data_IF_971872807708
#
_entry.id   IF_971872807708
#
_cell.length_a   1.000
_cell.length_b   1.000
_cell.length_c   1.000
_cell.angle_alpha   90.00
_cell.angle_beta   90.00
_cell.angle_gamma   90.00
#
_symmetry.space_group_name_H-M   'P 1'
#
loop_
_entity.id
_entity.type
_entity.pdbx_description
1 polymer ?
#
# COMPACT_ATOMS: atom_id res chain seq x y z
N UNK A 1 -21.77 -39.31 78.53
CA UNK A 1 -20.79 -39.46 76.69
C UNK A 1 -21.69 -39.75 76.00
N UNK A 2 -22.15 -39.48 74.78
CA UNK A 2 -21.54 -38.69 73.85
C UNK A 2 -22.42 -37.70 73.25
N UNK A 3 -21.64 -36.10 72.86
CA UNK A 3 -23.04 -35.38 71.77
C UNK A 3 -22.44 -36.04 70.06
N UNK A 4 -23.50 -36.24 69.74
CA UNK A 4 -23.58 -36.32 68.32
C UNK A 4 -23.48 -34.82 67.90
N UNK A 5 -23.11 -33.96 66.94
CA UNK A 5 -22.96 -32.83 66.52
C UNK A 5 -23.41 -33.13 65.38
N UNK A 6 -24.57 -32.54 64.29
CA UNK A 6 -24.60 -32.48 63.22
C UNK A 6 -24.07 -31.55 61.98
N UNK A 7 -22.99 -32.12 61.38
CA UNK A 7 -22.59 -31.53 60.52
C UNK A 7 -23.04 -31.03 59.04
N UNK A 8 -23.83 -29.42 59.10
CA UNK A 8 -24.23 -29.46 58.05
C UNK A 8 -23.20 -28.64 56.82
N UNK A 9 -23.35 -29.54 55.76
CA UNK A 9 -22.27 -29.34 54.35
C UNK A 9 -22.71 -28.14 54.15
N UNK A 10 -22.34 -27.07 54.05
CA UNK A 10 -22.53 -26.05 52.99
C UNK A 10 -21.82 -26.71 51.65
N UNK A 11 -22.34 -26.41 50.64
CA UNK A 11 -21.80 -26.26 49.48
C UNK A 11 -21.23 -24.89 49.13
N UNK A 12 -19.90 -24.60 49.39
CA UNK A 12 -19.63 -23.03 48.44
C UNK A 12 -18.96 -23.38 47.12
N UNK A 13 -20.43 -22.75 46.29
CA UNK A 13 -20.46 -22.72 44.91
C UNK A 13 -19.32 -21.76 44.83
N UNK A 14 -17.56 -22.55 44.20
CA UNK A 14 -16.70 -21.43 44.11
C UNK A 14 -17.37 -20.20 42.26
N UNK A 15 -17.48 -19.33 42.92
CA UNK A 15 -18.05 -18.28 41.53
C UNK A 15 -16.55 -18.14 41.28
N UNK A 16 -16.15 -18.79 39.80
CA UNK A 16 -14.81 -18.57 39.26
C UNK A 16 -15.34 -17.19 38.67
N UNK A 17 -14.56 -16.24 39.67
CA UNK A 17 -14.00 -14.53 38.93
C UNK A 17 -13.36 -14.83 37.84
N UNK A 18 -13.34 -14.49 37.02
CA UNK A 18 -12.56 -14.60 35.98
C UNK A 18 -11.87 -14.10 35.72
N UNK A 19 -10.18 -13.80 36.15
CA UNK A 19 -8.93 -13.08 36.38
C UNK A 19 -9.10 -12.16 35.27
N UNK A 20 -10.32 -10.98 35.33
CA UNK A 20 -9.80 -10.18 34.51
C UNK A 20 -8.28 -9.08 34.31
N UNK A 21 -7.53 -9.79 33.90
CA UNK A 21 -6.37 -9.10 33.58
C UNK A 21 -5.92 -8.31 32.82
N UNK A 22 -5.91 -7.04 33.53
CA UNK A 22 -6.17 -5.43 32.88
C UNK A 22 -5.84 -5.35 31.26
N UNK A 23 -6.41 -5.09 30.26
CA UNK A 23 -6.56 -5.10 28.73
C UNK A 23 -4.97 -4.30 29.03
N UNK A 24 -3.48 -4.53 28.28
CA UNK A 24 -2.83 -3.91 27.99
C UNK A 24 -3.55 -2.57 27.25
N UNK A 25 -2.87 -1.15 26.76
CA UNK A 25 -2.91 -0.46 26.21
C UNK A 25 -2.76 -0.86 24.47
N UNK A 26 -1.92 -1.51 24.36
CA UNK A 26 -1.35 -2.24 23.38
C UNK A 26 -2.69 -3.22 22.66
N UNK A 27 -2.96 -3.81 23.42
CA UNK A 27 -3.98 -4.94 23.67
C UNK A 27 -5.47 -4.14 22.49
N UNK A 28 -6.00 -3.40 23.47
CA UNK A 28 -7.35 -1.90 23.06
C UNK A 28 -6.72 -1.53 22.09
N UNK A 29 -5.30 -1.02 21.76
CA UNK A 29 -5.33 -0.01 20.62
C UNK A 29 -5.23 -1.15 19.32
N UNK A 30 -4.78 -2.57 19.67
CA UNK A 30 -4.65 -3.27 18.23
C UNK A 30 -6.30 -4.16 18.19
N UNK A 31 -7.19 -3.74 19.46
CA UNK A 31 -8.50 -4.52 18.92
C UNK A 31 -9.41 -2.95 18.56
N UNK A 32 -9.09 -2.27 18.53
CA UNK A 32 -9.65 -0.78 17.38
C UNK A 32 -9.33 0.07 16.79
N UNK A 33 -7.98 0.01 16.26
CA UNK A 33 -7.40 0.39 15.51
C UNK A 33 -7.74 -0.22 13.79
N UNK A 34 -7.79 0.97 13.31
CA UNK A 34 -8.32 0.92 12.02
C UNK A 34 -7.59 1.68 11.07
N UNK A 35 -7.29 0.81 9.70
CA UNK A 35 -6.36 1.35 8.78
C UNK A 35 -7.20 2.96 8.33
N UNK A 36 -8.52 2.71 7.71
CA UNK A 36 -8.90 3.75 7.76
C UNK A 36 -9.96 3.76 8.20
N UNK A 37 -10.30 5.37 9.11
CA UNK A 37 -11.45 5.40 10.71
C UNK A 37 -12.60 6.48 9.48
N UNK A 38 -13.59 5.78 10.21
CA UNK A 38 -15.12 6.37 9.68
C UNK A 38 -15.55 7.31 10.75
N UNK A 39 -17.05 7.85 10.60
CA UNK A 39 -17.80 8.26 11.40
C UNK A 39 -17.80 7.32 12.15
N UNK A 40 -18.89 6.55 12.32
CA UNK A 40 -19.66 5.14 12.37
C UNK A 40 -18.76 4.83 13.45
N UNK A 41 -16.91 4.41 13.14
CA UNK A 41 -16.40 4.08 14.09
C UNK A 41 -16.07 4.54 15.26
N UNK A 42 -16.66 5.98 15.64
CA UNK A 42 -16.63 6.77 16.78
C UNK A 42 -17.96 7.28 17.66
N UNK A 43 -18.98 6.44 16.93
CA UNK A 43 -20.27 6.40 17.58
C UNK A 43 -20.18 5.71 18.92
N UNK A 44 -19.12 4.36 19.22
CA UNK A 44 -19.11 3.58 20.22
C UNK A 44 -17.87 4.04 21.33
N UNK A 45 -18.88 4.71 22.16
CA UNK A 45 -17.56 5.22 23.43
C UNK A 45 -17.25 4.56 24.54
N UNK A 46 -16.07 3.96 23.60
CA UNK A 46 -15.57 2.62 24.63
C UNK A 46 -14.17 3.87 25.31
N UNK A 47 -12.84 3.12 26.40
CA UNK A 47 -11.53 3.68 26.24
C UNK A 47 -10.87 3.69 25.16
N UNK A 48 -10.54 2.17 24.54
CA UNK A 48 -10.11 1.15 23.70
C UNK A 48 -10.26 2.12 22.57
N UNK A 49 -11.61 2.34 22.08
CA UNK A 49 -12.20 3.00 21.10
C UNK A 49 -11.35 4.78 20.75
N UNK A 50 -11.40 5.42 21.90
CA UNK A 50 -11.39 6.51 22.16
C UNK A 50 -9.35 6.55 22.01
N UNK A 51 -9.05 5.72 22.66
CA UNK A 51 -7.41 5.48 22.49
C UNK A 51 -7.10 5.07 20.76
N UNK A 52 -7.83 4.17 19.91
CA UNK A 52 -7.58 4.06 18.67
C UNK A 52 -7.87 5.39 17.42
N UNK A 53 -8.47 6.03 17.94
CA UNK A 53 -9.30 7.50 17.90
C UNK A 53 -7.48 8.69 18.39
N UNK A 54 -7.37 8.71 19.09
CA UNK A 54 -6.48 9.43 19.83
C UNK A 54 -5.17 9.10 19.05
N UNK A 55 -4.59 7.93 18.89
CA UNK A 55 -3.40 7.58 18.06
C UNK A 55 -3.93 7.68 16.13
N UNK A 56 -5.25 7.20 16.02
CA UNK A 56 -5.13 7.85 14.39
C UNK A 56 -4.93 9.47 14.30
N UNK A 57 -5.75 9.97 14.89
CA UNK A 57 -5.46 11.76 15.01
C UNK A 57 -4.30 11.69 14.80
N UNK A 58 -2.91 11.26 15.44
CA UNK A 58 -1.73 11.89 15.39
C UNK A 58 -0.93 11.45 14.16
N UNK A 59 -1.39 10.37 13.36
CA UNK A 59 -1.12 10.32 11.96
C UNK A 59 -1.22 11.14 11.18
N UNK A 60 -0.50 10.88 10.33
CA UNK A 60 -0.47 11.98 8.27
C UNK A 60 -1.16 10.65 7.66
N UNK A 61 -2.09 11.31 6.71
CA UNK A 61 -3.09 10.30 6.02
C UNK A 61 -2.46 10.87 4.87
N UNK A 62 -1.80 11.42 4.32
CA UNK A 62 -1.47 12.12 3.36
C UNK A 62 -0.58 10.88 2.29
N UNK A 63 0.69 10.72 2.83
CA UNK A 63 1.65 9.50 2.57
C UNK A 63 1.49 8.24 3.27
N UNK A 64 1.77 7.09 2.90
CA UNK A 64 1.97 5.88 2.98
C UNK A 64 3.63 5.73 3.45
N UNK A 65 3.94 5.40 4.66
CA UNK A 65 5.19 4.42 4.89
C UNK A 65 5.08 3.39 4.44
N UNK A 66 6.21 2.34 3.90
CA UNK A 66 6.50 0.80 3.07
C UNK A 66 7.42 0.52 3.63
N UNK A 67 7.10 -1.05 3.71
CA UNK A 67 8.13 -2.10 4.19
C UNK A 67 7.74 -2.84 2.98
N UNK A 68 9.20 -2.85 2.00
CA UNK A 68 9.46 -3.59 1.03
C UNK A 68 10.27 -4.37 0.83
N UNK A 69 10.43 -5.46 2.20
CA UNK A 69 11.36 -6.38 2.81
C UNK A 69 11.02 -7.85 1.64
N UNK A 70 9.42 -7.51 1.79
CA UNK A 70 8.65 -8.80 1.07
C UNK A 70 8.57 -8.67 -0.31
N UNK A 71 9.18 -7.78 -1.21
CA UNK A 71 8.67 -7.55 -2.71
C UNK A 71 8.61 -8.58 -3.98
N UNK A 72 9.93 -9.33 -3.39
CA UNK A 72 10.07 -10.38 -4.10
C UNK A 72 8.99 -11.29 -3.92
N UNK A 73 8.19 -11.50 -2.98
CA UNK A 73 7.37 -12.67 -2.82
C UNK A 73 5.59 -11.55 -2.89
N UNK A 74 5.30 -10.47 -3.19
CA UNK A 74 4.34 -9.56 -3.84
C UNK A 74 4.36 -8.96 -2.27
N UNK A 75 4.80 -9.16 -1.07
CA UNK A 75 3.98 -8.97 0.19
C UNK A 75 4.93 -7.57 0.62
N UNK A 76 3.82 -6.67 0.44
CA UNK A 76 4.37 -5.17 0.42
C UNK A 76 3.48 -4.81 1.72
N UNK A 77 3.75 -4.18 2.59
CA UNK A 77 3.27 -3.72 3.84
C UNK A 77 2.84 -2.10 3.48
N UNK A 78 2.28 -1.55 4.21
CA UNK A 78 1.93 0.15 4.17
C UNK A 78 1.00 0.49 5.88
N UNK A 79 1.38 1.63 6.00
CA UNK A 79 1.28 2.08 7.33
C UNK A 79 1.34 3.47 7.27
N UNK A 80 0.50 4.44 7.85
CA UNK A 80 0.19 5.55 7.84
C UNK A 80 1.74 6.22 8.32
N UNK A 81 2.01 7.72 7.96
CA UNK A 81 3.17 8.18 8.52
C UNK A 81 3.28 8.48 10.03
N UNK A 82 3.88 8.78 10.94
CA UNK A 82 3.77 9.34 11.63
C UNK A 82 4.20 10.93 12.02
N UNK A 83 3.79 11.84 12.79
CA UNK A 83 4.20 12.85 13.33
C UNK A 83 6.04 13.01 13.06
N UNK A 84 6.72 12.24 14.00
CA UNK A 84 8.12 12.40 13.72
C UNK A 84 8.50 12.27 12.44
N UNK A 85 8.01 11.30 11.46
CA UNK A 85 8.60 10.72 10.66
C UNK A 85 8.08 11.97 9.31
N UNK A 86 6.69 12.65 9.41
CA UNK A 86 6.56 13.84 8.96
C UNK A 86 7.37 14.73 9.37
N UNK A 87 8.29 15.38 10.08
CA UNK A 87 9.15 16.32 10.70
C UNK A 87 10.38 16.08 9.87
N UNK A 88 10.64 14.66 9.62
CA UNK A 88 11.88 14.31 9.33
C UNK A 88 11.75 14.01 7.79
N UNK A 89 10.88 14.90 7.07
CA UNK A 89 10.60 14.16 5.83
C UNK A 89 10.20 12.99 4.85
N UNK A 90 10.11 12.11 5.73
CA UNK A 90 10.36 11.00 4.91
C UNK A 90 8.76 10.50 4.25
N UNK A 91 9.09 9.76 3.39
CA UNK A 91 7.95 9.69 2.52
C UNK A 91 7.57 11.29 1.59
N UNK A 92 7.96 11.99 2.00
CA UNK A 92 7.78 13.43 1.29
C UNK A 92 9.14 14.20 0.49
N UNK A 93 10.27 14.53 1.47
CA UNK A 93 11.34 14.75 0.93
C UNK A 93 12.57 13.48 0.73
N UNK A 94 11.86 12.51 1.31
CA UNK A 94 12.79 11.30 1.76
C UNK A 94 11.79 10.15 1.16
N UNK A 95 12.50 8.84 0.51
CA UNK A 95 11.58 7.45 0.30
C UNK A 95 11.41 7.44 1.59
N UNK A 96 9.58 6.81 1.07
CA UNK A 96 8.64 6.21 1.89
C UNK A 96 9.32 4.77 2.34
N UNK A 97 10.32 4.07 1.92
CA UNK A 97 10.92 2.90 1.80
C UNK A 97 11.30 2.95 3.57
N UNK A 98 10.77 2.35 4.18
CA UNK A 98 11.44 2.49 6.02
C UNK A 98 12.84 2.66 6.10
N UNK A 99 13.22 1.44 5.12
CA UNK A 99 15.14 1.02 5.20
C UNK A 99 15.49 1.99 4.43
N UNK A 100 15.51 2.67 3.67
CA UNK A 100 15.61 3.71 2.33
C UNK A 100 15.80 5.37 2.73
N UNK A 101 17.25 5.48 2.76
CA UNK A 101 17.16 7.29 3.17
C UNK A 101 17.33 8.06 2.21
N UNK A 102 16.78 7.83 0.86
CA UNK A 102 17.91 8.73 -0.63
C UNK A 102 16.45 9.76 -0.33
N UNK A 103 16.99 10.74 -0.70
CA UNK A 103 16.27 12.07 -1.07
C UNK A 103 16.44 12.23 -2.78
N UNK A 104 16.73 11.52 -3.54
CA UNK A 104 17.16 11.65 -4.88
C UNK A 104 15.76 11.09 -5.95
N UNK A 105 15.50 11.81 -6.73
CA UNK A 105 14.55 10.97 -7.84
C UNK A 105 13.39 10.60 -7.22
N UNK A 106 12.75 11.30 -6.35
CA UNK A 106 11.27 10.86 -5.46
C UNK A 106 10.46 10.92 -6.62
N UNK A 107 9.77 9.41 -6.36
CA UNK A 107 8.10 10.11 -7.44
C UNK A 107 6.81 9.70 -6.24
N UNK A 108 5.62 9.93 -6.45
CA UNK A 108 4.63 9.56 -6.12
C UNK A 108 3.63 8.50 -6.54
N UNK A 109 3.16 7.16 -6.33
CA UNK A 109 2.38 6.36 -6.77
C UNK A 109 1.13 6.44 -6.07
N UNK A 110 0.16 6.09 -6.71
CA UNK A 110 -1.04 5.59 -5.88
C UNK A 110 -1.35 4.21 -6.08
N UNK A 111 -1.45 3.63 -5.03
CA UNK A 111 -1.28 1.85 -4.99
C UNK A 111 -2.63 1.38 -4.52
N UNK A 112 -3.17 1.04 -5.18
CA UNK A 112 -4.60 -0.38 -4.69
C UNK A 112 -4.09 -0.84 -3.65
N UNK A 113 -3.67 -0.41 -2.34
CA UNK A 113 -3.60 -1.84 -0.88
C UNK A 113 -4.67 -2.48 -0.67
N UNK A 114 -4.67 -3.57 -1.16
CA UNK A 114 -5.40 -4.36 -0.67
C UNK A 114 -4.89 -5.02 0.93
N UNK A 115 -5.72 -5.26 1.93
CA UNK A 115 -5.39 -5.91 3.46
C UNK A 115 -6.67 -6.32 3.98
N UNK A 116 -6.34 -7.12 5.14
CA UNK A 116 -7.16 -7.86 5.87
C UNK A 116 -6.99 -6.83 7.26
N UNK A 117 -8.39 -6.64 7.76
CA UNK A 117 -8.55 -5.95 8.80
C UNK A 117 -9.78 -6.96 9.64
N UNK A 118 -9.26 -6.85 11.23
CA UNK A 118 -10.82 -7.44 11.83
C UNK A 118 -11.24 -8.93 11.33
N UNK A 119 -10.71 -9.55 10.28
CA UNK A 119 -11.23 -10.75 9.43
C UNK A 119 -11.93 -10.61 8.02
N UNK A 120 -11.98 -8.96 7.67
CA UNK A 120 -12.31 -8.44 6.40
C UNK A 120 -11.57 -8.16 5.75
N UNK A 121 -11.85 -8.05 3.98
CA UNK A 121 -10.80 -8.02 3.21
C UNK A 121 -11.50 -6.56 2.84
N UNK A 122 -10.29 -5.53 2.80
CA UNK A 122 -10.54 -3.99 2.68
C UNK A 122 -9.93 -3.53 1.79
N UNK A 123 -10.09 -2.66 0.87
CA UNK A 123 -9.02 -1.84 -0.15
C UNK A 123 -8.66 -0.24 0.04
N UNK A 124 -7.66 0.11 0.03
CA UNK A 124 -7.73 1.38 0.04
C UNK A 124 -6.94 2.21 -1.00
N UNK A 125 -7.22 3.58 -1.62
CA UNK A 125 -5.94 3.84 -2.90
C UNK A 125 -4.68 4.61 -2.20
N UNK A 126 -3.63 4.35 -1.57
CA UNK A 126 -2.93 4.77 -1.22
C UNK A 126 -1.67 5.63 -1.91
N UNK A 127 -1.26 6.53 -1.04
CA UNK A 127 0.11 7.70 -2.01
C UNK A 127 1.10 7.33 -1.03
N UNK A 128 2.10 7.10 -2.14
CA UNK A 128 3.55 6.45 -1.17
C UNK A 128 4.59 7.09 -2.84
N UNK A 129 5.18 7.97 -1.87
CA UNK A 129 6.82 8.47 -2.55
C UNK A 129 7.96 7.55 -2.36
N UNK A 130 8.66 7.39 -3.87
CA UNK A 130 9.55 6.68 -3.69
C UNK A 130 10.94 6.84 -4.25
N UNK A 131 12.17 6.79 -4.27
CA UNK A 131 13.21 6.94 -4.97
C UNK A 131 13.27 5.49 -6.26
N UNK A 132 13.68 6.03 -6.88
CA UNK A 132 14.17 4.87 -8.71
C UNK A 132 13.63 3.49 -8.05
N UNK A 133 15.15 3.07 -7.25
CA UNK A 133 15.50 1.63 -6.64
C UNK A 133 14.38 1.16 -6.05
N UNK A 134 13.32 1.82 -4.73
CA UNK A 134 12.26 1.58 -4.26
C UNK A 134 10.97 1.16 -5.35
N UNK A 135 11.02 2.17 -6.20
CA UNK A 135 10.19 1.96 -7.37
C UNK A 135 9.85 0.68 -7.78
N UNK A 136 10.99 0.16 -8.33
CA UNK A 136 11.47 -1.08 -8.69
C UNK A 136 11.53 -2.12 -8.13
N UNK A 137 11.28 -2.04 -6.73
CA UNK A 137 11.03 -2.85 -5.91
C UNK A 137 9.67 -2.96 -5.79
N UNK A 138 8.55 -1.76 -5.86
CA UNK A 138 7.03 -1.99 -5.60
C UNK A 138 6.91 -2.46 -6.98
N UNK A 139 7.05 -2.07 -7.68
CA UNK A 139 6.58 -2.87 -9.07
C UNK A 139 7.12 -4.51 -9.34
N UNK A 140 7.93 -4.88 -9.25
CA UNK A 140 8.60 -6.03 -9.11
C UNK A 140 7.91 -6.71 -10.16
N UNK A 141 7.04 -7.55 -9.24
CA UNK A 141 5.88 -8.62 -9.85
C UNK A 141 5.65 -8.02 -11.75
N UNK A 142 4.99 -6.79 -11.76
CA UNK A 142 4.78 -6.30 -12.98
C UNK A 142 5.75 -6.41 -14.05
N UNK A 143 6.90 -5.54 -13.78
CA UNK A 143 8.32 -5.69 -14.48
C UNK A 143 9.37 -7.14 -14.78
N UNK A 144 8.73 -7.75 -13.83
CA UNK A 144 9.49 -9.71 -13.88
C UNK A 144 8.75 -10.15 -15.40
N UNK A 145 6.94 -9.69 -15.02
CA UNK A 145 6.56 -10.40 -16.06
C UNK A 145 6.27 -9.80 -17.27
N UNK A 146 6.81 -8.31 -17.62
CA UNK A 146 6.87 -7.88 -18.53
C UNK A 146 8.12 -8.17 -19.21
N UNK A 147 9.18 -8.40 -18.59
CA UNK A 147 10.71 -9.06 -18.70
C UNK A 147 10.64 -10.37 -19.38
N UNK A 148 9.65 -11.69 -18.92
CA UNK A 148 9.60 -12.55 -19.35
C UNK A 148 9.06 -12.43 -20.91
N UNK A 149 7.66 -11.61 -20.59
CA UNK A 149 6.95 -11.25 -22.12
C UNK A 149 8.23 -10.94 -23.00
N UNK A 150 9.03 -10.15 -23.05
CA UNK A 150 9.95 -9.79 -23.57
C UNK A 150 11.28 -10.23 -24.75
N UNK A 151 10.45 -11.66 -24.72
CA UNK A 151 10.77 -12.12 -25.69
C UNK A 151 10.38 -12.08 -26.50
N UNK A 152 9.11 -11.59 -26.84
CA UNK A 152 8.30 -10.89 -27.69
C UNK A 152 8.20 -8.96 -27.94
N UNK A 153 8.40 -8.89 -27.00
CA UNK A 153 8.71 -6.91 -26.84
C UNK A 153 10.20 -6.81 -27.72
N UNK A 154 10.49 -7.35 -28.74
CA UNK A 154 11.62 -7.21 -29.14
C UNK A 154 10.76 -6.05 -30.05
N UNK A 155 10.97 -4.61 -29.88
CA UNK A 155 10.33 -3.74 -30.58
C UNK A 155 10.96 -3.57 -31.88
N UNK A 156 10.04 -3.47 -32.97
CA UNK A 156 10.88 -3.21 -33.96
C UNK A 156 11.28 -1.85 -34.19
N UNK A 157 12.64 -1.79 -34.18
CA UNK A 157 13.98 -1.07 -34.77
C UNK A 157 13.40 -0.76 -36.16
N UNK A 158 12.29 0.45 -36.34
CA UNK A 158 12.02 0.96 -37.80
C UNK A 158 13.26 1.27 -37.92
N UNK A 159 14.29 0.19 -38.51
CA UNK A 159 15.26 0.87 -39.34
C UNK A 159 14.29 1.14 -40.52
N UNK A 160 14.40 2.07 -41.21
CA UNK A 160 14.00 2.61 -42.60
C UNK A 160 14.68 2.35 -43.13
N UNK A 161 15.05 1.00 -43.52
CA UNK A 161 14.71 0.27 -44.77
C UNK A 161 13.94 -0.69 -45.72
N UNK A 162 12.81 0.22 -46.06
CA UNK A 162 11.59 -0.37 -47.25
C UNK A 162 11.71 -0.93 -48.16
N UNK A 163 12.28 -2.52 -48.50
CA UNK A 163 11.89 -3.15 -49.33
C UNK A 163 10.75 -3.73 -49.27
N UNK A 164 10.05 -3.35 -49.43
CA UNK A 164 8.79 -4.12 -50.71
C UNK A 164 8.30 -5.71 -49.73
N UNK A 165 7.06 -5.98 -49.10
CA UNK A 165 6.33 -6.82 -49.73
C UNK A 165 5.36 -7.08 -48.14
N UNK A 166 4.39 -7.75 -48.09
CA UNK A 166 3.72 -9.22 -47.55
C UNK A 166 2.39 -9.26 -46.50
N UNK A 167 1.65 -8.51 -46.91
CA UNK A 167 0.16 -9.50 -45.88
C UNK A 167 0.19 -9.52 -44.61
N UNK A 168 -0.71 -9.40 -43.46
CA UNK A 168 -2.08 -9.83 -43.47
C UNK A 168 -2.71 -8.94 -41.55
N UNK A 169 -3.87 -8.20 -41.83
CA UNK A 169 -4.94 -8.31 -40.32
C UNK A 169 -4.37 -7.73 -39.43
N UNK A 170 -4.77 -6.54 -39.17
CA UNK A 170 -4.86 -6.11 -38.25
C UNK A 170 -6.12 -6.54 -37.17
N UNK A 171 -5.47 -7.43 -36.12
CA UNK A 171 -6.62 -7.73 -34.87
C UNK A 171 -6.39 -6.72 -34.19
N UNK A 172 -7.17 -5.60 -33.43
CA UNK A 172 -6.95 -4.54 -32.07
C UNK A 172 -7.46 -5.27 -30.89
N UNK A 173 -6.34 -6.05 -30.28
CA UNK A 173 -6.79 -6.17 -28.42
C UNK A 173 -5.96 -5.47 -27.84
N UNK A 174 -7.28 -4.84 -27.37
CA UNK A 174 -6.91 -4.00 -25.77
C UNK A 174 -7.64 -5.43 -24.43
N UNK A 175 -6.16 -5.58 -23.93
CA UNK A 175 -6.46 -5.99 -22.74
C UNK A 175 -6.90 -5.05 -21.50
N UNK A 176 -7.90 -5.25 -21.36
CA UNK A 176 -8.28 -5.33 -19.83
C UNK A 176 -7.10 -5.96 -18.53
N UNK A 177 -7.12 -4.86 -17.72
CA UNK A 177 -6.84 -5.72 -16.82
C UNK A 177 -7.30 -6.39 -15.35
N UNK A 178 -8.69 -6.04 -15.61
CA UNK A 178 -9.77 -6.50 -14.34
C UNK A 178 -9.97 -8.32 -14.25
N UNK A 179 -9.27 -8.88 -14.94
CA UNK A 179 -10.00 -10.21 -14.75
C UNK A 179 -8.14 -10.93 -13.82
N UNK A 180 -8.52 -11.44 -12.45
CA UNK A 180 -7.92 -12.30 -12.31
C UNK A 180 -7.68 -13.57 -12.61
N UNK A 181 -6.58 -14.32 -13.03
CA UNK A 181 -6.16 -15.23 -13.37
C UNK A 181 -6.01 -16.20 -12.13
N UNK A 182 -6.74 -17.32 -12.10
CA UNK A 182 -6.73 -17.93 -10.78
C UNK A 182 -6.13 -19.50 -11.60
N UNK A 183 -4.71 -19.43 -11.43
CA UNK A 183 -3.78 -20.53 -11.91
C UNK A 183 -2.20 -20.35 -11.68
N UNK A 184 -1.49 -20.05 -10.76
CA UNK A 184 -0.28 -20.19 -10.26
C UNK A 184 -0.06 -21.01 -8.83
N UNK A 185 -0.50 -22.05 -8.49
CA UNK A 185 -0.26 -23.16 -7.47
C UNK A 185 1.66 -23.12 -7.97
N UNK A 186 2.65 -22.60 -7.71
CA UNK A 186 4.16 -22.90 -7.28
C UNK A 186 4.72 -22.30 -6.01
N UNK A 187 4.97 -23.13 -4.91
CA UNK A 187 5.59 -22.97 -4.05
C UNK A 187 7.25 -23.03 -4.62
N UNK A 188 7.86 -21.94 -4.19
CA UNK A 188 9.09 -21.41 -4.41
C UNK A 188 9.72 -22.33 -3.42
N UNK A 189 10.94 -23.14 -3.40
CA UNK A 189 11.47 -24.06 -3.55
C UNK A 189 12.92 -23.62 -3.37
N UNK A 190 13.43 -24.08 -2.14
CA UNK A 190 14.36 -23.22 -0.96
C UNK A 190 15.53 -23.37 -1.90
N UNK A 191 16.19 -22.84 -2.88
CA UNK A 191 17.34 -22.65 -3.75
C UNK A 191 18.48 -21.50 -3.20
N UNK A 192 19.32 -21.99 -2.42
CA UNK A 192 20.22 -20.17 -2.21
C UNK A 192 20.32 -19.62 -3.96
N UNK A 193 20.28 -18.26 -3.41
CA UNK A 193 21.04 -17.05 -4.62
C UNK A 193 21.13 -16.40 -3.64
N UNK A 194 22.43 -15.99 -3.74
CA UNK A 194 23.14 -14.94 -3.50
C UNK A 194 22.69 -13.79 -3.07
N UNK A 195 22.66 -12.70 -2.00
CA UNK A 195 22.40 -11.69 -1.61
C UNK A 195 23.15 -10.82 -2.77
N UNK A 196 22.61 -9.38 -2.92
CA UNK A 196 22.80 -8.41 -3.48
C UNK A 196 22.66 -8.45 -5.13
N UNK A 197 21.90 -8.29 -5.69
CA UNK A 197 21.95 -7.84 -7.37
C UNK A 197 20.43 -7.56 -8.31
N UNK A 198 20.25 -6.35 -7.57
CA UNK A 198 19.05 -5.81 -8.55
C UNK A 198 20.32 -4.32 -8.61
N UNK A 199 20.83 -4.52 -9.78
CA UNK A 199 21.48 -3.45 -10.10
C UNK A 199 20.81 -1.84 -10.01
N UNK A 200 20.98 -0.93 -9.14
CA UNK A 200 20.77 0.12 -8.97
C UNK A 200 20.36 1.08 -10.50
N UNK A 201 20.74 0.70 -11.59
CA UNK A 201 20.90 1.08 -12.67
C UNK A 201 20.38 -0.14 -13.94
N UNK A 202 18.95 -0.79 -13.41
CA UNK A 202 18.24 -1.34 -14.45
C UNK A 202 17.60 -0.74 -14.93
N UNK A 203 18.29 0.04 -16.11
CA UNK A 203 17.94 0.63 -17.36
C UNK A 203 16.58 0.42 -17.57
N UNK A 204 16.71 -0.82 -17.96
CA UNK A 204 15.06 -1.85 -18.85
C UNK A 204 14.16 -1.57 -17.92
N UNK A 205 14.66 -1.82 -16.80
CA UNK A 205 13.27 -1.82 -15.41
C UNK A 205 12.35 -0.17 -15.27
N UNK A 206 13.61 0.80 -15.13
CA UNK A 206 13.36 1.88 -15.25
C UNK A 206 12.55 2.56 -16.40
N UNK A 207 12.88 2.43 -18.03
CA UNK A 207 12.26 2.61 -18.75
C UNK A 207 10.54 1.87 -18.70
N UNK A 208 10.60 0.55 -18.18
CA UNK A 208 9.12 -0.29 -18.16
C UNK A 208 8.55 0.78 -17.55
N UNK A 209 9.02 0.72 -16.22
CA UNK A 209 8.49 1.67 -15.17
C UNK A 209 7.70 2.96 -15.72
N UNK A 210 8.75 3.60 -16.50
CA UNK A 210 8.62 4.62 -16.83
C UNK A 210 7.35 5.02 -17.64
N UNK A 211 7.72 4.32 -18.83
CA UNK A 211 6.33 3.88 -19.99
C UNK A 211 5.31 3.40 -19.37
N UNK A 212 5.28 3.23 -17.98
CA UNK A 212 3.64 2.62 -17.16
C UNK A 212 3.14 3.93 -16.73
N UNK A 213 4.14 4.44 -15.71
CA UNK A 213 3.33 5.89 -15.63
C UNK A 213 3.15 6.48 -16.13
N UNK A 214 3.25 7.16 -17.74
CA UNK A 214 3.34 7.61 -18.78
C UNK A 214 1.80 7.37 -19.50
N UNK A 215 1.86 5.95 -19.42
CA UNK A 215 0.24 5.47 -19.92
C UNK A 215 -0.92 6.15 -18.54
N UNK A 216 -0.26 5.98 -17.66
CA UNK A 216 -1.55 6.03 -16.29
C UNK A 216 -1.67 8.04 -16.19
N UNK A 217 -0.73 8.97 -16.76
CA UNK A 217 -1.06 10.07 -16.70
C UNK A 217 -1.38 10.74 -17.66
N UNK A 218 -1.50 9.45 -19.14
CA UNK A 218 -2.16 10.13 -20.23
C UNK A 218 -3.88 9.21 -20.48
N UNK A 219 -4.16 8.70 -19.57
CA UNK A 219 -4.97 8.14 -19.52
C UNK A 219 -6.24 8.82 -18.09
N UNK A 220 -5.17 9.35 -17.20
CA UNK A 220 -6.26 9.79 -16.39
C UNK A 220 -5.65 11.73 -16.39
N UNK A 221 -6.75 12.07 -16.81
CA UNK A 221 -6.72 13.35 -17.34
C UNK A 221 -7.03 14.40 -16.20
N UNK A 222 -5.83 14.59 -15.73
CA UNK A 222 -6.02 16.06 -14.51
C UNK A 222 -5.91 16.82 -15.61
N UNK A 223 -5.85 17.32 -16.23
CA UNK A 223 -5.56 18.13 -16.93
C UNK A 223 -7.48 19.18 -16.70
N UNK A 224 -8.36 18.68 -16.69
CA UNK A 224 -9.20 19.66 -16.57
C UNK A 224 -9.92 19.68 -15.12
N UNK A 225 -9.59 19.56 -14.23
CA UNK A 225 -10.23 19.94 -13.19
C UNK A 225 -9.23 20.61 -12.17
N UNK A 226 -7.59 20.60 -12.97
CA UNK A 226 -6.58 21.86 -12.07
C UNK A 226 -6.35 23.31 -12.97
N UNK A 227 -6.81 22.88 -14.19
CA UNK A 227 -7.06 24.24 -15.03
C UNK A 227 -8.30 24.85 -14.51
N UNK A 228 -9.32 24.51 -14.11
CA UNK A 228 -10.85 24.92 -13.90
C UNK A 228 -10.39 25.35 -12.58
N UNK A 229 -10.51 24.86 -11.47
CA UNK A 229 -9.40 25.26 -10.18
C UNK A 229 -8.68 26.33 -10.58
N UNK A 230 -7.91 26.65 -10.80
CA UNK A 230 -6.99 27.67 -11.40
C UNK A 230 -7.63 28.82 -11.85
N UNK A 231 -8.46 28.72 -12.92
CA UNK A 231 -9.00 29.92 -13.34
C UNK A 231 -9.83 30.35 -12.28
N UNK A 232 -10.87 29.57 -11.42
CA UNK A 232 -11.49 29.63 -10.53
C UNK A 232 -10.77 30.61 -9.35
N UNK A 233 -9.78 30.45 -9.10
CA UNK A 233 -8.83 30.72 -8.31
C UNK A 233 -8.23 32.28 -9.02
N UNK A 234 -7.55 32.82 -9.71
CA UNK A 234 -7.52 33.71 -10.39
C UNK A 234 -8.68 34.60 -10.32
N UNK A 235 -9.93 34.28 -11.06
CA UNK A 235 -11.17 35.12 -11.35
C UNK A 235 -11.83 35.79 -9.32
N UNK A 236 -11.66 34.85 -8.74
CA UNK A 236 -11.51 35.12 -7.24
C UNK A 236 -10.44 36.21 -6.59
N UNK A 237 -9.38 35.91 -7.33
CA UNK A 237 -7.97 36.74 -6.76
C UNK A 237 -8.54 38.36 -7.66
N UNK A 238 -8.70 37.94 -8.82
CA UNK A 238 -8.96 39.65 -9.69
C UNK A 238 -10.22 40.20 -9.27
N UNK A 239 -11.09 39.77 -8.48
CA UNK A 239 -12.60 40.39 -7.66
C UNK A 239 -12.05 40.91 -6.57
N UNK A 240 -11.08 40.32 -5.53
CA UNK A 240 -10.81 40.90 -4.26
C UNK A 240 -10.18 42.36 -4.26
N UNK A 241 -9.15 42.70 -5.60
CA UNK A 241 -8.35 44.14 -5.54
C UNK A 241 -9.31 44.75 -6.89
N UNK A 242 -10.20 44.81 -7.06
CA UNK A 242 -11.07 45.90 -7.76
C UNK A 242 -11.48 46.59 -6.37
#
# INVERSE_FOLDING_TARGET
>A
MSIALSASRHHHQSRSEGSHRPLSDYAALKSKHKFVREAEDDEEDSWANRLAKAYYDKLYHEYVICDLKGYRKDRIGFRWQTQQEMLQGKGQMRCANMRCNSTQHLRTFEVDFSYKEHGEHKRELVKVRLCYSCSIKLNWKWIRRAKRKGKEFRIKKDEEDGGEDGAAEAGTDVVDLSKEDTRIKEEPTEGSESADDVDENDKEALKVLEERMWRSDAEGAVTSGEEKRANEFEDYFNDLFQ
#
